data_IF_405040713405
#
_entry.id   IF_405040713405
#
_cell.length_a   1.000
_cell.length_b   1.000
_cell.length_c   1.000
_cell.angle_alpha   90.00
_cell.angle_beta   90.00
_cell.angle_gamma   90.00
#
_symmetry.space_group_name_H-M   'P 1'
#
loop_
_entity.id
_entity.type
_entity.pdbx_description
1 polymer ?
#
# COMPACT_ATOMS: atom_id res chain seq x y z
N UNK A 1 -22.10 -46.97 -1.86
CA UNK A 1 -21.77 -45.59 -1.47
C UNK A 1 -20.55 -45.37 -0.43
N UNK A 2 -19.68 -45.01 -0.96
CA UNK A 2 -18.36 -45.49 0.07
C UNK A 2 -18.67 -43.64 0.97
N UNK A 3 -18.08 -43.30 1.72
CA UNK A 3 -18.45 -42.30 2.44
C UNK A 3 -17.26 -41.64 2.48
N UNK A 4 -17.50 -40.15 1.86
CA UNK A 4 -16.17 -39.30 1.84
C UNK A 4 -15.77 -38.96 3.14
N UNK A 5 -15.92 -39.36 4.26
CA UNK A 5 -15.19 -39.51 5.12
C UNK A 5 -13.51 -40.65 5.04
N UNK A 6 -13.71 -41.85 4.27
CA UNK A 6 -12.82 -42.64 3.74
C UNK A 6 -11.75 -41.62 2.83
N UNK A 7 -11.96 -40.69 2.68
CA UNK A 7 -10.87 -40.09 1.89
C UNK A 7 -9.56 -39.48 2.73
N UNK A 8 -9.81 -39.04 3.37
CA UNK A 8 -9.40 -37.64 4.42
C UNK A 8 -8.12 -38.39 5.42
N UNK A 9 -8.26 -39.85 5.73
CA UNK A 9 -7.53 -40.95 6.27
C UNK A 9 -6.16 -41.76 6.14
N UNK A 10 -5.74 -40.84 4.68
CA UNK A 10 -4.41 -41.21 3.77
C UNK A 10 -3.58 -40.44 3.28
N UNK A 11 -3.34 -39.76 4.46
CA UNK A 11 -1.89 -38.28 3.71
C UNK A 11 -1.23 -38.19 5.21
N UNK A 12 0.27 -38.88 5.41
CA UNK A 12 0.81 -38.91 6.15
C UNK A 12 0.55 -38.76 8.13
N UNK A 13 -0.19 -40.00 8.61
CA UNK A 13 0.13 -40.22 9.89
C UNK A 13 1.55 -40.82 10.05
N UNK A 14 2.57 -40.52 9.42
CA UNK A 14 4.27 -40.89 10.18
C UNK A 14 4.58 -40.05 11.04
N UNK A 15 3.94 -38.63 10.98
CA UNK A 15 4.20 -37.55 11.44
C UNK A 15 3.80 -36.78 12.90
N UNK A 16 3.16 -37.37 13.41
CA UNK A 16 1.83 -37.06 14.42
C UNK A 16 2.24 -37.60 15.98
N UNK A 17 2.81 -38.78 15.77
CA UNK A 17 3.52 -39.53 17.02
C UNK A 17 4.58 -38.74 17.99
N UNK A 18 5.14 -37.61 17.90
CA UNK A 18 5.75 -36.73 18.58
C UNK A 18 4.93 -35.20 19.10
N UNK A 19 3.49 -34.53 18.86
CA UNK A 19 2.87 -33.72 18.70
C UNK A 19 2.64 -33.60 20.68
N UNK A 20 2.41 -34.86 21.14
CA UNK A 20 2.01 -34.69 22.79
C UNK A 20 3.50 -34.00 23.39
N UNK A 21 4.35 -33.92 22.71
CA UNK A 21 5.68 -33.30 23.88
C UNK A 21 6.18 -31.88 23.91
N UNK A 22 5.53 -31.39 22.67
CA UNK A 22 5.66 -30.08 22.75
C UNK A 22 5.25 -28.77 24.02
N UNK A 23 6.49 -28.77 24.75
CA UNK A 23 6.20 -28.06 26.00
C UNK A 23 6.72 -26.54 25.51
N UNK A 24 7.57 -26.24 24.68
CA UNK A 24 8.02 -24.64 24.38
C UNK A 24 7.55 -24.37 23.27
N UNK A 25 7.28 -22.87 23.13
CA UNK A 25 6.86 -21.83 21.87
C UNK A 25 8.06 -22.34 20.91
N UNK A 26 9.17 -22.56 21.27
CA UNK A 26 10.42 -23.07 20.04
C UNK A 26 10.40 -24.53 19.40
N UNK A 27 9.34 -25.30 20.06
CA UNK A 27 8.82 -26.53 19.64
C UNK A 27 7.82 -26.54 18.65
N UNK A 28 7.01 -25.50 18.83
CA UNK A 28 6.07 -25.44 18.07
C UNK A 28 6.67 -24.88 16.60
N UNK A 29 7.75 -23.85 16.99
CA UNK A 29 8.04 -23.32 15.98
C UNK A 29 8.70 -24.40 15.34
N UNK A 30 9.89 -24.85 15.30
CA UNK A 30 10.53 -26.13 14.93
C UNK A 30 10.00 -27.41 14.19
N UNK A 31 8.45 -27.68 14.47
CA UNK A 31 7.04 -28.41 14.11
C UNK A 31 6.95 -27.64 12.87
N UNK A 32 6.21 -26.05 12.75
CA UNK A 32 6.12 -25.84 11.69
C UNK A 32 7.13 -25.46 11.11
N UNK A 33 8.41 -25.09 11.20
CA UNK A 33 9.34 -25.38 9.93
C UNK A 33 9.88 -26.86 9.42
N UNK A 34 9.55 -27.64 10.15
CA UNK A 34 10.04 -28.90 9.61
C UNK A 34 9.03 -29.64 8.89
N UNK A 35 7.66 -29.05 8.54
CA UNK A 35 6.26 -29.06 8.07
C UNK A 35 6.44 -28.40 6.57
N UNK A 36 7.03 -27.32 6.44
CA UNK A 36 7.36 -26.23 5.62
C UNK A 36 8.40 -26.84 4.78
N UNK A 37 10.03 -27.30 5.02
CA UNK A 37 10.80 -27.83 4.52
C UNK A 37 10.40 -29.39 3.70
N UNK A 38 9.38 -30.03 4.53
CA UNK A 38 9.00 -31.42 3.56
C UNK A 38 8.01 -31.20 2.95
N UNK A 39 7.12 -30.25 2.37
CA UNK A 39 6.66 -29.52 1.05
C UNK A 39 7.31 -29.03 0.05
N UNK A 40 8.05 -28.12 0.86
CA UNK A 40 9.45 -27.73 -0.35
C UNK A 40 9.51 -28.59 -1.20
N UNK A 41 10.03 -29.96 -0.56
CA UNK A 41 11.16 -30.70 -1.30
C UNK A 41 9.85 -31.40 -2.23
N UNK A 42 8.72 -31.56 -2.28
CA UNK A 42 7.94 -32.11 -2.97
C UNK A 42 7.21 -31.90 -4.54
N UNK A 43 7.12 -30.60 -4.64
CA UNK A 43 6.26 -30.50 -5.48
C UNK A 43 6.85 -28.42 -6.08
N UNK A 44 8.01 -28.45 -7.36
CA UNK A 44 8.46 -27.27 -7.65
C UNK A 44 7.77 -26.55 -8.16
N UNK A 45 6.30 -26.67 -9.11
CA UNK A 45 5.58 -26.02 -9.72
C UNK A 45 4.03 -25.63 -9.21
N UNK A 46 4.17 -25.42 -7.30
CA UNK A 46 2.63 -24.90 -7.42
C UNK A 46 2.89 -24.01 -6.89
N UNK A 47 1.11 -23.17 -7.80
CA UNK A 47 1.22 -21.25 -7.61
C UNK A 47 0.75 -21.31 -5.56
N UNK A 48 1.50 -20.10 -5.05
CA UNK A 48 1.56 -19.78 -4.02
C UNK A 48 0.22 -19.30 -3.88
N UNK A 49 -0.70 -18.96 -4.06
CA UNK A 49 -1.91 -18.88 -3.12
C UNK A 49 -2.39 -19.68 -2.34
N UNK A 50 -2.01 -21.27 -2.98
CA UNK A 50 -2.93 -22.60 -1.91
C UNK A 50 -2.05 -22.44 -0.64
N UNK A 51 -0.89 -22.12 -0.98
CA UNK A 51 -0.01 -22.10 0.54
C UNK A 51 -0.28 -21.37 1.12
N UNK A 52 -0.64 -19.96 1.00
CA UNK A 52 -1.35 -19.15 2.49
C UNK A 52 -2.68 -19.28 2.74
N UNK A 53 -3.59 -20.06 2.06
CA UNK A 53 -4.69 -20.39 2.33
C UNK A 53 -4.33 -22.09 3.93
N UNK A 54 -3.86 -23.27 2.81
CA UNK A 54 -2.86 -23.92 3.69
C UNK A 54 -2.74 -23.48 4.95
N UNK A 55 -1.49 -22.70 5.21
CA UNK A 55 -0.86 -22.24 5.77
C UNK A 55 -1.90 -21.41 7.04
N UNK A 56 -2.53 -20.90 6.94
CA UNK A 56 -3.82 -20.14 7.87
C UNK A 56 -4.85 -21.08 8.32
N UNK A 57 -5.54 -21.98 7.36
CA UNK A 57 -6.04 -22.70 8.25
C UNK A 57 -5.39 -24.15 9.03
N UNK A 58 -4.09 -24.54 8.75
CA UNK A 58 -3.20 -25.11 9.52
C UNK A 58 -2.73 -24.01 10.77
N UNK A 59 -2.76 -23.45 10.87
CA UNK A 59 -2.93 -22.08 12.02
C UNK A 59 -4.00 -22.12 12.88
N UNK A 60 -5.34 -21.58 12.14
CA UNK A 60 -6.54 -21.89 12.94
C UNK A 60 -6.82 -23.23 13.41
N UNK A 61 -6.45 -24.19 12.65
CA UNK A 61 -6.67 -25.81 12.94
C UNK A 61 -5.68 -25.77 14.69
N UNK A 62 -4.69 -25.42 14.26
CA UNK A 62 -3.60 -25.48 15.83
C UNK A 62 -4.47 -24.58 16.68
N UNK A 63 -4.89 -23.77 16.41
CA UNK A 63 -5.97 -22.97 17.74
C UNK A 63 -6.91 -23.26 17.75
N UNK A 64 -7.76 -24.01 17.02
CA UNK A 64 -9.24 -24.76 17.33
C UNK A 64 -8.81 -25.98 18.03
N UNK A 65 -7.62 -26.58 17.81
CA UNK A 65 -8.00 -28.44 19.00
C UNK A 65 -7.49 -28.20 19.95
N UNK A 66 -7.61 -26.46 20.91
CA UNK A 66 -7.31 -27.25 21.64
C UNK A 66 -5.58 -27.22 22.75
N UNK A 67 -4.73 -26.96 22.53
CA UNK A 67 -3.23 -26.99 22.49
C UNK A 67 -2.57 -26.12 24.02
N UNK A 68 -3.33 -24.77 24.27
CA UNK A 68 -3.74 -24.31 24.86
C UNK A 68 -5.06 -23.90 25.85
N UNK A 69 -5.33 -25.29 26.65
CA UNK A 69 -5.83 -24.88 27.49
C UNK A 69 -5.68 -24.22 28.62
N UNK A 70 -6.10 -22.76 28.53
CA UNK A 70 -5.95 -21.60 29.70
C UNK A 70 -6.85 -22.39 30.70
N UNK A 71 -5.90 -22.39 32.15
CA UNK A 71 -5.83 -23.03 33.41
C UNK A 71 -5.45 -21.63 34.38
N UNK A 72 -5.25 -20.92 34.09
CA UNK A 72 -4.94 -19.71 34.77
C UNK A 72 -5.58 -18.35 34.21
N UNK A 73 -6.32 -17.01 34.85
CA UNK A 73 -6.74 -16.27 33.96
C UNK A 73 -5.68 -14.95 34.00
N UNK A 74 -4.90 -15.23 33.10
CA UNK A 74 -4.38 -13.66 32.72
C UNK A 74 -4.44 -13.86 31.22
N UNK A 75 -5.45 -13.44 30.64
CA UNK A 75 -6.41 -12.98 29.21
C UNK A 75 -6.29 -11.65 28.60
N UNK A 76 -5.53 -11.25 29.32
CA UNK A 76 -4.91 -9.99 28.44
C UNK A 76 -4.05 -10.19 27.48
N UNK A 77 -2.49 -10.03 28.19
CA UNK A 77 -0.87 -10.03 27.56
C UNK A 77 -1.11 -11.00 26.48
N UNK A 78 -1.63 -12.21 27.16
CA UNK A 78 -1.33 -13.46 25.87
C UNK A 78 -1.67 -13.12 24.43
N UNK A 79 -3.43 -12.32 24.67
CA UNK A 79 -3.76 -12.03 22.85
C UNK A 79 -2.48 -10.75 22.75
N UNK A 80 -1.91 -10.05 23.03
CA UNK A 80 -1.35 -8.92 22.45
C UNK A 80 0.09 -9.52 22.00
N UNK A 81 0.74 -10.76 23.04
CA UNK A 81 1.65 -11.21 22.57
C UNK A 81 1.54 -12.58 21.39
N UNK A 82 0.50 -13.06 21.23
CA UNK A 82 -0.12 -13.61 19.84
C UNK A 82 0.26 -12.89 18.85
N UNK A 83 -1.18 -11.54 18.83
CA UNK A 83 -0.97 -10.73 18.18
C UNK A 83 -0.05 -10.07 17.57
N UNK A 84 1.34 -9.87 18.29
CA UNK A 84 2.49 -9.68 17.93
C UNK A 84 3.16 -10.55 17.39
N UNK A 85 2.92 -11.89 17.49
CA UNK A 85 3.75 -13.08 17.26
C UNK A 85 2.94 -13.12 15.73
N UNK A 86 2.10 -12.90 15.52
CA UNK A 86 1.14 -13.35 13.82
C UNK A 86 1.99 -11.91 13.23
N UNK A 87 1.71 -11.10 13.52
CA UNK A 87 2.50 -9.70 12.88
C UNK A 87 4.36 -9.95 12.66
N UNK A 88 4.60 -10.41 13.79
CA UNK A 88 6.21 -10.84 13.39
C UNK A 88 6.27 -11.71 12.30
N UNK A 89 5.44 -12.59 12.16
CA UNK A 89 5.61 -13.56 11.59
C UNK A 89 5.22 -13.63 9.91
N UNK A 90 3.99 -12.75 9.60
CA UNK A 90 3.59 -12.35 8.35
C UNK A 90 4.56 -11.13 8.01
N UNK A 91 5.25 -10.14 8.61
CA UNK A 91 6.38 -9.45 8.11
C UNK A 91 7.48 -9.97 7.74
N UNK A 92 8.20 -11.27 8.36
CA UNK A 92 9.18 -11.96 8.03
C UNK A 92 8.64 -12.53 6.71
N UNK A 93 7.40 -12.83 6.04
CA UNK A 93 7.29 -13.48 5.26
C UNK A 93 7.01 -12.52 3.85
N UNK A 94 6.81 -11.68 4.22
CA UNK A 94 6.99 -9.82 2.98
C UNK A 94 7.98 -10.03 3.09
N UNK A 95 9.32 -9.62 3.85
CA UNK A 95 10.60 -10.00 4.12
C UNK A 95 11.04 -11.00 2.38
N UNK A 96 10.87 -12.29 3.47
CA UNK A 96 11.59 -13.11 2.33
C UNK A 96 10.96 -13.28 1.18
N UNK A 97 9.28 -12.49 0.73
CA UNK A 97 8.54 -12.67 -0.71
C UNK A 97 9.76 -11.35 -1.30
N UNK A 98 9.93 -10.31 -0.68
CA UNK A 98 10.57 -9.49 -1.64
C UNK A 98 11.60 -9.68 -1.79
N UNK A 99 12.70 -10.28 -0.61
CA UNK A 99 13.77 -10.62 -1.21
C UNK A 99 14.38 -11.66 -2.35
N UNK A 100 13.00 -12.69 -2.47
CA UNK A 100 13.66 -13.54 -3.71
C UNK A 100 12.52 -13.18 -4.95
N UNK A 101 11.99 -11.97 -4.74
CA UNK A 101 11.92 -11.03 -6.20
C UNK A 101 12.82 -10.48 -6.72
N UNK A 102 13.96 -10.12 -6.24
CA UNK A 102 14.83 -9.53 -6.71
C UNK A 102 15.84 -10.20 -7.82
N UNK A 103 15.66 -11.18 -7.74
CA UNK A 103 16.30 -12.43 -8.51
C UNK A 103 15.50 -12.52 -9.69
N UNK A 104 14.05 -12.72 -9.42
CA UNK A 104 12.90 -12.67 -10.67
C UNK A 104 12.84 -11.19 -11.22
N UNK A 105 13.31 -10.12 -11.11
CA UNK A 105 13.72 -8.86 -11.98
C UNK A 105 14.67 -9.19 -13.03
N UNK A 106 14.78 -10.18 -13.91
CA UNK A 106 15.00 -10.77 -14.87
C UNK A 106 13.84 -10.09 -16.02
N UNK A 107 14.21 -9.06 -16.19
CA UNK A 107 13.88 -8.15 -17.33
C UNK A 107 12.24 -8.34 -17.92
N UNK A 108 11.54 -7.60 -17.11
CA UNK A 108 10.52 -7.51 -18.53
C UNK A 108 10.33 -6.92 -19.43
N UNK A 109 10.49 -7.86 -20.27
CA UNK A 109 10.67 -7.65 -21.96
C UNK A 109 9.96 -6.17 -22.49
N UNK A 110 10.24 -4.97 -22.13
CA UNK A 110 9.38 -3.71 -22.71
C UNK A 110 8.30 -4.60 -23.89
N UNK A 111 8.82 -5.16 -24.51
CA UNK A 111 8.10 -5.64 -26.11
C UNK A 111 6.43 -6.70 -25.71
N UNK A 112 7.12 -7.05 -24.52
CA UNK A 112 6.16 -8.41 -24.22
C UNK A 112 4.79 -7.29 -23.05
N UNK A 113 5.45 -6.54 -22.28
CA UNK A 113 4.79 -5.22 -21.66
C UNK A 113 3.59 -4.55 -22.93
N UNK A 114 4.47 -4.13 -23.93
CA UNK A 114 3.78 -3.12 -24.64
C UNK A 114 2.22 -4.12 -25.25
N UNK A 115 2.51 -5.47 -25.56
CA UNK A 115 1.65 -6.39 -26.77
C UNK A 115 0.90 -6.87 -25.87
N UNK A 116 1.01 -6.94 -24.61
CA UNK A 116 -0.47 -7.20 -23.18
C UNK A 116 -0.72 -5.88 -23.34
N UNK A 117 -0.42 -4.92 -23.01
CA UNK A 117 -1.16 -3.64 -22.77
C UNK A 117 -2.03 -2.92 -24.32
N UNK A 118 -1.33 -3.59 -25.76
CA UNK A 118 -2.08 -3.19 -26.66
C UNK A 118 -3.68 -4.30 -26.84
N UNK A 119 -3.62 -5.05 -26.16
CA UNK A 119 -4.52 -6.24 -26.07
C UNK A 119 -5.70 -6.40 -24.69
N UNK A 120 -5.93 -4.88 -23.91
CA UNK A 120 -6.24 -4.75 -22.40
C UNK A 120 -7.08 -4.01 -23.24
N UNK A 121 -8.81 -4.39 -23.68
CA UNK A 121 -9.60 -3.84 -23.94
C UNK A 121 -10.66 -2.92 -22.69
N UNK A 122 -11.07 -1.58 -23.27
CA UNK A 122 -11.66 -1.05 -22.33
C UNK A 122 -12.03 -1.66 -21.18
N UNK A 123 -12.68 -2.66 -21.53
CA UNK A 123 -13.50 -3.72 -20.35
C UNK A 123 -12.58 -4.37 -19.29
N UNK A 124 -11.43 -4.54 -20.02
CA UNK A 124 -10.21 -5.08 -18.43
C UNK A 124 -9.82 -3.71 -17.83
N UNK A 125 -9.28 -2.62 -17.97
CA UNK A 125 -8.93 -1.46 -17.97
C UNK A 125 -9.99 -0.62 -16.47
N UNK A 126 -11.15 -0.88 -17.27
CA UNK A 126 -12.10 -0.64 -16.42
C UNK A 126 -13.12 -1.50 -14.97
N UNK A 127 -12.66 -2.69 -15.10
CA UNK A 127 -12.73 -3.74 -14.34
C UNK A 127 -11.37 -3.61 -13.50
N UNK A 128 -10.40 -3.40 -13.74
CA UNK A 128 -9.34 -2.85 -12.63
C UNK A 128 -9.24 -1.99 -12.33
N UNK A 129 -10.00 -0.77 -12.80
CA UNK A 129 -10.07 0.46 -11.84
C UNK A 129 -11.16 0.49 -10.72
N UNK A 130 -12.52 -0.43 -11.29
CA UNK A 130 -12.99 -0.69 -10.41
C UNK A 130 -12.42 -1.30 -8.93
N UNK A 131 -11.71 -2.75 -9.35
CA UNK A 131 -11.38 -3.68 -8.21
C UNK A 131 -10.44 -2.14 -7.48
N UNK A 132 -9.68 -1.52 -7.89
CA UNK A 132 -8.71 -0.59 -7.18
C UNK A 132 -9.84 0.29 -6.54
N UNK A 133 -10.28 0.74 -7.10
CA UNK A 133 -11.68 1.33 -5.39
C UNK A 133 -12.50 0.45 -5.04
N UNK A 134 -12.53 -0.38 -4.83
CA UNK A 134 -13.11 -1.14 -3.96
C UNK A 134 -12.36 -1.57 -2.78
N UNK A 135 -10.85 -1.31 -3.62
CA UNK A 135 -9.93 -1.94 -2.40
C UNK A 135 -9.56 -0.57 -1.80
N UNK A 136 -9.73 0.55 -1.81
CA UNK A 136 -9.54 1.76 -1.52
C UNK A 136 -8.39 2.71 -2.12
N UNK A 137 -7.10 1.95 -3.19
CA UNK A 137 -6.18 2.67 -3.16
C UNK A 137 -6.43 3.56 -4.13
N UNK A 138 -7.68 4.41 -4.64
CA UNK A 138 -8.18 5.23 -5.34
C UNK A 138 -9.12 5.54 -4.85
N UNK A 139 -9.19 6.66 -3.97
CA UNK A 139 -10.08 7.72 -3.24
C UNK A 139 -10.63 8.54 -4.90
N UNK A 140 -11.99 8.33 -5.14
CA UNK A 140 -13.09 8.82 -5.86
C UNK A 140 -12.22 10.23 -6.03
N UNK A 141 -11.50 10.19 -7.42
CA UNK A 141 -11.21 11.80 -7.75
C UNK A 141 -12.50 12.03 -7.77
N UNK A 142 -12.84 13.46 -7.02
CA UNK A 142 -13.58 14.00 -7.14
C UNK A 142 -13.69 15.27 -8.27
N UNK A 143 -13.91 14.67 -9.65
CA UNK A 143 -14.01 15.81 -10.53
C UNK A 143 -14.99 16.68 -10.21
N UNK A 144 -14.95 17.00 -9.39
CA UNK A 144 -15.01 18.99 -8.27
C UNK A 144 -14.56 19.82 -9.37
N UNK A 145 -15.40 20.18 -10.44
CA UNK A 145 -15.46 21.39 -11.36
C UNK A 145 -15.68 22.23 -10.28
N UNK A 146 -14.19 23.30 -9.78
CA UNK A 146 -13.95 24.46 -9.82
C UNK A 146 -15.08 25.52 -8.96
N UNK A 147 -15.43 25.04 -7.52
CA UNK A 147 -16.17 26.03 -6.87
C UNK A 147 -15.62 26.40 -5.60
N UNK A 148 -15.02 27.67 -5.64
CA UNK A 148 -13.99 28.30 -4.55
C UNK A 148 -15.90 28.33 -3.33
N UNK A 149 -16.64 27.90 -3.25
CA UNK A 149 -18.15 27.89 -2.50
C UNK A 149 -17.58 27.49 -1.19
N UNK A 150 -17.10 26.27 -1.32
CA UNK A 150 -17.01 25.06 -0.03
C UNK A 150 -16.15 25.43 0.76
N UNK A 151 -15.79 26.39 0.94
CA UNK A 151 -14.94 26.91 2.40
C UNK A 151 -15.26 27.85 3.25
N UNK A 152 -16.24 28.59 2.88
CA UNK A 152 -17.05 29.17 3.68
C UNK A 152 -17.87 29.02 4.53
N UNK A 153 -18.19 27.10 4.02
CA UNK A 153 -20.11 27.10 4.22
C UNK A 153 -19.22 25.96 5.56
N UNK A 154 -17.84 25.83 5.80
CA UNK A 154 -17.36 25.07 7.03
C UNK A 154 -16.99 25.76 7.55
N UNK A 155 -16.91 27.05 7.60
CA UNK A 155 -16.44 27.58 8.68
C UNK A 155 -17.53 28.40 9.82
N UNK A 156 -18.32 28.31 8.65
CA UNK A 156 -19.50 29.24 9.21
C UNK A 156 -20.61 28.00 10.00
N UNK A 157 -20.65 27.18 9.50
CA UNK A 157 -20.80 26.14 10.86
C UNK A 157 -19.97 25.46 11.99
N UNK A 158 -18.48 25.98 11.82
CA UNK A 158 -18.14 25.88 13.36
C UNK A 158 -18.35 26.73 14.05
N UNK A 159 -18.36 28.55 13.50
CA UNK A 159 -18.63 29.37 14.37
C UNK A 159 -20.12 29.48 15.02
N UNK A 160 -21.44 28.43 14.31
CA UNK A 160 -22.46 28.58 14.92
C UNK A 160 -22.38 27.48 16.14
N UNK A 161 -21.89 26.46 15.53
CA UNK A 161 -21.25 25.32 16.86
C UNK A 161 -20.79 26.06 18.16
N UNK A 162 -20.26 26.76 17.82
CA UNK A 162 -19.75 27.83 19.15
C UNK A 162 -20.55 28.60 19.85
N UNK A 163 -21.05 29.00 18.65
CA UNK A 163 -22.47 30.07 19.49
C UNK A 163 -22.93 28.87 20.45
N UNK A 164 -23.78 28.08 19.65
CA UNK A 164 -25.16 26.92 20.65
C UNK A 164 -23.89 26.04 21.68
N UNK A 165 -22.22 26.04 21.81
CA UNK A 165 -21.55 25.81 22.87
C UNK A 165 -22.02 27.01 23.74
N UNK A 166 -21.56 27.88 24.12
CA UNK A 166 -21.65 29.03 24.78
C UNK A 166 -23.43 29.52 25.05
N UNK A 167 -24.37 29.38 24.42
CA UNK A 167 -25.59 29.69 24.68
C UNK A 167 -25.90 28.59 25.50
N UNK A 168 -25.82 27.22 25.20
CA UNK A 168 -26.25 26.13 26.30
C UNK A 168 -25.65 26.17 27.43
N UNK A 169 -24.44 26.70 27.54
CA UNK A 169 -23.55 27.21 29.20
C UNK A 169 -24.45 27.85 29.78
N UNK A 170 -24.19 28.95 29.13
CA UNK A 170 -25.40 29.93 29.88
C UNK A 170 -26.66 29.97 30.14
N UNK A 171 -27.70 28.87 29.67
CA UNK A 171 -28.87 28.19 30.33
C UNK A 171 -28.65 27.62 30.81
N UNK A 172 -27.60 26.36 31.52
CA UNK A 172 -27.59 25.32 32.32
C UNK A 172 -26.94 26.42 33.42
N UNK A 173 -26.32 27.49 33.41
CA UNK A 173 -25.74 28.47 34.76
C UNK A 173 -26.92 29.38 34.77
N UNK A 174 -27.92 29.79 34.30
CA UNK A 174 -28.84 30.13 34.63
C UNK A 174 -30.23 29.65 34.90
N UNK A 175 -30.00 28.41 34.88
CA UNK A 175 -31.19 27.26 34.64
C UNK A 175 -32.78 27.77 34.06
N UNK A 176 -32.39 28.22 33.12
CA UNK A 176 -33.33 28.43 31.78
C UNK A 176 -33.61 27.51 30.84
N UNK A 177 -34.89 27.23 30.79
CA UNK A 177 -35.60 26.16 30.36
C UNK A 177 -35.30 26.93 28.40
N UNK A 178 -34.76 26.33 27.31
CA UNK A 178 -35.03 26.46 26.46
C UNK A 178 -35.89 26.31 25.75
N UNK A 179 -36.16 26.93 24.67
CA UNK A 179 -37.08 26.84 23.45
C UNK A 179 -37.28 25.07 22.62
N UNK A 180 -37.87 24.14 22.90
CA UNK A 180 -38.21 22.99 22.01
C UNK A 180 -36.89 23.29 20.68
N UNK A 181 -36.29 22.65 20.36
CA UNK A 181 -35.33 22.11 18.81
C UNK A 181 -35.76 21.44 18.35
N UNK A 182 -36.52 21.85 17.09
CA UNK A 182 -36.99 21.50 16.01
C UNK A 182 -36.10 20.88 14.97
N UNK A 183 -35.64 19.48 14.81
CA UNK A 183 -34.37 18.85 14.15
C UNK A 183 -34.99 19.09 12.81
N UNK A 184 -36.48 18.98 12.03
CA UNK A 184 -36.28 19.51 10.76
C UNK A 184 -35.90 20.60 10.67
N UNK A 185 -36.44 21.62 10.76
CA UNK A 185 -36.15 23.16 10.55
C UNK A 185 -34.40 23.41 10.59
N UNK A 186 -33.72 22.85 10.90
CA UNK A 186 -32.28 22.83 11.46
C UNK A 186 -31.63 22.86 10.12
N UNK A 187 -31.83 22.47 9.32
CA UNK A 187 -31.01 22.13 7.62
C UNK A 187 -31.11 23.45 7.12
N UNK A 188 -32.06 25.00 7.56
CA UNK A 188 -31.45 25.73 6.81
C UNK A 188 -30.91 26.79 8.19
N UNK A 189 -30.27 27.38 7.50
CA UNK A 189 -29.30 28.29 8.74
C UNK A 189 -29.99 29.63 9.05
N UNK A 190 -31.16 30.01 7.98
CA UNK A 190 -31.86 30.98 8.49
C UNK A 190 -32.87 30.88 9.76
N UNK A 191 -33.25 29.76 9.61
CA UNK A 191 -33.85 28.75 10.94
C UNK A 191 -33.23 28.35 12.10
N UNK A 192 -32.06 28.27 12.12
CA UNK A 192 -31.35 28.16 13.09
C UNK A 192 -31.08 29.42 13.54
N UNK A 193 -30.94 30.40 13.08
CA UNK A 193 -30.10 31.57 13.45
C UNK A 193 -31.80 32.32 14.14
N UNK A 194 -32.88 31.88 13.96
CA UNK A 194 -34.17 32.60 14.31
C UNK A 194 -34.15 31.90 15.70
N UNK A 195 -34.08 30.55 15.60
CA UNK A 195 -34.03 29.85 16.97
C UNK A 195 -32.93 30.15 17.93
N UNK A 196 -31.31 30.47 17.48
CA UNK A 196 -30.75 31.12 18.48
C UNK A 196 -31.42 32.68 18.90
N UNK A 197 -31.98 33.54 18.04
CA UNK A 197 -32.48 34.79 18.63
C UNK A 197 -33.34 34.42 19.58
N UNK A 198 -34.11 33.84 19.41
CA UNK A 198 -35.40 33.69 20.43
C UNK A 198 -34.85 32.99 22.06
N UNK A 199 -33.90 32.19 21.55
CA UNK A 199 -33.15 31.78 23.09
C UNK A 199 -31.49 32.85 23.69
N UNK A 200 -31.33 33.55 23.06
CA UNK A 200 -31.02 34.56 23.95
C UNK A 200 -32.06 35.61 24.34
N UNK A 201 -33.29 35.87 23.62
CA UNK A 201 -34.02 36.84 24.24
C UNK A 201 -34.59 36.49 25.42
N UNK A 202 -34.93 35.08 25.75
CA UNK A 202 -35.71 34.23 26.78
C UNK A 202 -34.38 34.62 27.84
N UNK A 203 -32.90 34.26 27.49
CA UNK A 203 -31.84 34.42 28.77
C UNK A 203 -32.07 35.78 28.52
N UNK A 204 -32.09 37.26 28.54
CA UNK A 204 -32.23 38.63 28.49
C UNK A 204 -32.98 38.81 29.74
N UNK A 205 -34.19 38.28 29.08
CA UNK A 205 -35.75 38.57 30.11
C UNK A 205 -35.38 38.04 31.46
N UNK A 206 -35.16 36.65 31.66
CA UNK A 206 -35.51 35.79 32.46
C UNK A 206 -34.01 36.54 33.69
N UNK A 207 -33.66 38.03 33.63
CA UNK A 207 -32.74 38.23 34.89
C UNK A 207 -33.90 38.82 35.65
N UNK A 208 -35.33 38.86 35.61
CA UNK A 208 -36.10 39.81 36.07
C UNK A 208 -36.81 39.24 37.27
N UNK A 209 -37.23 37.96 37.50
CA UNK A 209 -38.25 37.88 38.56
C UNK A 209 -37.67 36.22 39.16
N UNK A 210 -37.53 36.45 40.32
CA UNK A 210 -37.52 35.34 41.37
C UNK A 210 -38.73 35.08 41.67
N UNK A 211 -39.34 33.86 41.42
CA UNK A 211 -41.10 33.24 42.08
C UNK A 211 -40.35 32.47 43.22
N UNK A 212 -40.84 32.48 44.58
CA UNK A 212 -40.81 31.80 45.77
C UNK A 212 -41.52 30.84 45.91
N UNK A 213 -41.15 29.80 46.46
CA UNK A 213 -42.37 28.54 46.72
C UNK A 213 -42.76 28.89 48.47
N UNK A 214 -43.85 28.58 49.20
CA UNK A 214 -44.08 28.60 50.50
C UNK A 214 -44.13 27.30 50.91
N UNK A 215 -43.65 27.35 52.57
CA UNK A 215 -43.06 26.69 53.92
C UNK A 215 -44.95 26.35 54.31
N UNK A 216 -44.99 24.92 54.44
CA UNK A 216 -46.36 25.31 55.34
C UNK A 216 -46.34 23.90 56.34
N UNK A 217 -46.24 24.40 57.78
CA UNK A 217 -45.37 24.06 59.21
C UNK A 217 -46.81 22.94 59.18
N UNK A 218 -46.63 21.34 59.71
CA UNK A 218 -47.50 21.06 60.64
C UNK A 218 -46.89 20.26 62.12
N UNK A 219 -47.13 20.60 63.10
CA UNK A 219 -46.50 20.53 64.48
C UNK A 219 -47.64 19.39 65.04
N UNK A 220 -47.36 18.45 65.36
CA UNK A 220 -47.23 17.42 66.95
C UNK A 220 -47.25 16.25 67.03
N UNK A 221 -45.88 15.91 66.40
CA UNK A 221 -45.26 14.15 67.04
C UNK A 221 -43.61 14.41 67.03
N UNK A 222 -43.06 15.31 67.86
CA UNK A 222 -41.97 15.86 68.27
C UNK A 222 -40.46 14.77 68.70
N UNK A 223 -41.03 13.03 69.13
CA UNK A 223 -40.20 12.19 69.52
C UNK A 223 -39.85 11.48 68.81
N UNK A 224 -40.95 11.13 67.54
CA UNK A 224 -40.54 10.09 66.95
C UNK A 224 -40.43 10.98 65.67
N UNK A 225 -40.71 12.00 65.44
CA UNK A 225 -40.23 12.73 63.91
C UNK A 225 -38.07 13.01 64.07
N UNK A 226 -38.04 13.09 65.44
CA UNK A 226 -36.98 13.65 65.93
C UNK A 226 -35.90 12.39 65.70
N UNK A 227 -35.91 11.23 65.37
CA UNK A 227 -35.40 9.80 65.23
C UNK A 227 -35.64 9.73 64.07
N UNK A 228 -36.87 10.06 63.13
CA UNK A 228 -36.70 9.94 61.82
C UNK A 228 -35.82 10.83 60.99
N UNK A 229 -35.75 12.12 61.16
CA UNK A 229 -35.33 13.05 60.66
C UNK A 229 -33.84 12.86 60.92
N UNK A 230 -32.86 11.90 61.99
CA UNK A 230 -31.69 11.75 62.05
C UNK A 230 -31.34 11.18 61.41
N UNK A 231 -32.08 9.77 60.99
CA UNK A 231 -31.95 8.86 60.15
C UNK A 231 -31.98 9.30 58.82
N UNK A 232 -32.78 10.16 58.15
CA UNK A 232 -32.76 10.63 57.10
C UNK A 232 -31.74 11.71 56.60
N UNK A 233 -31.20 12.51 57.74
CA UNK A 233 -29.99 12.85 58.00
C UNK A 233 -28.81 12.12 57.53
N UNK A 234 -28.61 11.01 57.94
CA UNK A 234 -27.39 10.29 58.22
C UNK A 234 -27.72 9.61 56.73
N UNK A 235 -28.78 9.50 55.92
CA UNK A 235 -28.89 8.48 54.69
C UNK A 235 -28.55 9.53 53.67
N UNK A 236 -28.96 10.92 53.86
CA UNK A 236 -28.49 12.48 52.78
C UNK A 236 -27.10 12.14 52.94
N UNK A 237 -26.49 12.00 54.56
CA UNK A 237 -25.03 11.66 54.55
C UNK A 237 -24.54 10.71 53.29
N UNK A 238 -25.02 9.55 53.52
CA UNK A 238 -24.31 8.36 53.03
C UNK A 238 -24.70 8.74 51.61
N UNK A 239 -25.39 8.81 51.34
CA UNK A 239 -25.78 9.29 49.69
C UNK A 239 -25.09 10.39 49.24
N UNK A 240 -24.81 11.04 49.87
CA UNK A 240 -23.91 12.39 49.35
C UNK A 240 -22.20 11.82 49.33
N UNK A 241 -21.97 11.13 50.53
CA UNK A 241 -20.68 10.88 50.51
C UNK A 241 -20.03 9.70 49.27
N UNK A 242 -21.46 8.68 49.14
CA UNK A 242 -21.46 7.57 47.78
C UNK A 242 -21.21 8.50 46.59
N UNK A 243 -22.35 9.16 46.58
CA UNK A 243 -22.09 10.03 44.97
C UNK A 243 -20.78 10.85 44.83
N UNK A 244 -20.14 11.29 45.86
CA UNK A 244 -19.29 12.15 45.89
C UNK A 244 -17.65 11.03 45.63
N UNK A 245 -17.87 9.88 45.91
CA UNK A 245 -16.97 8.84 45.86
C UNK A 245 -17.12 8.12 44.55
N UNK A 246 -18.02 7.82 44.23
CA UNK A 246 -18.29 7.55 42.60
C UNK A 246 -17.89 8.38 41.54
N UNK A 247 -18.35 9.77 41.88
CA UNK A 247 -17.91 10.59 41.12
C UNK A 247 -16.11 10.80 40.80
N UNK A 248 -15.61 10.90 41.96
CA UNK A 248 -14.03 10.71 42.28
C UNK A 248 -13.36 9.50 41.40
N UNK A 249 -14.59 8.14 41.42
CA UNK A 249 -13.86 7.36 41.38
C UNK A 249 -13.77 7.02 39.42
N UNK A 250 -15.07 7.61 39.02
CA UNK A 250 -15.68 8.37 37.70
C UNK A 250 -13.98 9.27 36.54
N UNK A 251 -14.25 9.94 37.42
CA UNK A 251 -13.30 11.29 37.52
C UNK A 251 -11.60 10.74 37.16
N UNK A 252 -11.22 10.25 38.18
CA UNK A 252 -10.16 9.38 38.25
C UNK A 252 -10.00 8.55 36.73
N UNK A 253 -10.90 7.28 36.56
CA UNK A 253 -11.00 6.86 35.54
C UNK A 253 -10.95 7.72 34.38
N UNK A 254 -11.29 8.86 34.16
CA UNK A 254 -12.07 9.50 32.50
C UNK A 254 -10.10 9.89 32.74
N UNK A 255 -9.91 10.85 33.93
CA UNK A 255 -8.68 11.13 33.29
C UNK A 255 -7.20 10.16 33.22
N UNK A 256 -7.46 9.14 33.37
CA UNK A 256 -6.51 7.68 33.25
C UNK A 256 -6.90 7.33 31.72
N UNK A 257 -8.06 7.14 31.34
CA UNK A 257 -8.19 7.51 29.87
C UNK A 257 -7.94 7.88 28.70
N UNK A 258 -7.90 9.47 29.01
CA UNK A 258 -7.75 10.45 28.70
C UNK A 258 -6.20 10.59 28.26
N UNK A 259 -5.12 10.37 29.76
CA UNK A 259 -3.88 10.37 29.59
C UNK A 259 -3.60 9.18 28.66
N UNK A 260 -4.28 7.94 28.48
CA UNK A 260 -3.86 6.94 27.48
C UNK A 260 -4.02 7.06 25.99
N UNK A 261 -5.02 7.85 25.75
CA UNK A 261 -5.91 8.26 24.60
C UNK A 261 -4.71 9.22 23.96
N UNK A 262 -4.19 10.19 25.17
CA UNK A 262 -2.88 11.10 24.57
C UNK A 262 -1.85 10.65 24.83
N UNK A 263 -1.15 9.62 24.77
CA UNK A 263 -0.04 8.61 24.73
C UNK A 263 -0.12 8.01 23.47
N UNK A 264 -1.17 7.46 23.04
CA UNK A 264 -1.48 6.50 21.76
C UNK A 264 -1.41 7.98 20.75
N UNK A 265 -2.25 8.90 21.07
CA UNK A 265 -1.62 10.15 19.69
C UNK A 265 -0.27 10.32 19.57
N UNK A 266 0.38 10.83 20.40
CA UNK A 266 1.93 11.35 20.75
C UNK A 266 2.11 9.88 19.88
N UNK A 267 2.30 9.07 20.42
CA UNK A 267 2.90 7.54 19.58
C UNK A 267 2.99 7.35 17.73
N UNK A 268 1.46 7.93 17.69
CA UNK A 268 0.92 8.14 16.21
C UNK A 268 1.47 9.09 15.19
N UNK A 269 2.16 10.28 15.70
CA UNK A 269 2.16 11.09 15.75
C UNK A 269 4.05 11.61 15.65
N UNK A 270 4.77 10.30 16.43
CA UNK A 270 6.03 10.46 16.53
C UNK A 270 6.31 8.97 15.24
N UNK A 271 5.11 8.08 15.08
CA UNK A 271 5.19 7.67 14.18
C UNK A 271 5.16 7.95 12.26
N UNK A 272 3.96 9.13 12.23
CA UNK A 272 3.80 9.48 10.97
C UNK A 272 5.52 10.76 10.86
N UNK A 273 5.62 11.51 12.11
CA UNK A 273 6.84 11.73 11.51
C UNK A 273 8.48 11.09 11.40
N UNK A 274 8.39 10.11 11.60
CA UNK A 274 9.34 8.78 11.31
C UNK A 274 9.26 8.64 9.64
N UNK A 275 7.63 8.38 9.34
CA UNK A 275 7.50 8.06 7.77
C UNK A 275 7.84 8.71 6.80
N UNK A 276 7.52 10.16 7.33
CA UNK A 276 7.52 11.20 6.49
C UNK A 276 8.82 11.90 6.52
N UNK A 277 9.92 11.94 7.47
CA UNK A 277 11.96 11.78 7.18
C UNK A 277 12.31 10.59 6.55
N UNK A 278 11.74 9.40 6.40
CA UNK A 278 12.25 8.04 5.98
C UNK A 278 11.93 8.45 4.46
N UNK A 279 10.42 9.22 3.82
CA UNK A 279 10.03 9.58 2.98
C UNK A 279 10.93 10.49 1.74
N UNK A 280 10.97 11.84 2.97
CA UNK A 280 12.10 12.51 2.37
C UNK A 280 12.86 12.29 1.99
N UNK A 281 14.10 11.70 3.06
CA UNK A 281 15.32 10.83 2.73
C UNK A 281 14.99 9.67 1.18
N UNK A 282 14.50 9.16 1.01
CA UNK A 282 13.86 8.10 -0.43
C UNK A 282 14.05 9.25 -1.59
N UNK A 283 13.11 10.76 -1.21
CA UNK A 283 12.62 11.01 -2.62
C UNK A 283 14.20 11.76 -2.75
N UNK A 284 14.79 12.01 -2.15
CA UNK A 284 15.95 12.81 -2.31
C UNK A 284 16.99 11.93 -3.04
N UNK A 285 17.41 10.30 -2.25
CA UNK A 285 17.73 9.20 -2.59
C UNK A 285 17.81 8.98 -4.47
N UNK A 286 16.40 8.84 -4.66
CA UNK A 286 15.57 8.57 -6.29
C UNK A 286 16.24 10.16 -6.76
N UNK A 287 16.22 11.31 -6.47
CA UNK A 287 16.64 12.52 -7.55
C UNK A 287 17.80 12.30 -7.65
N UNK A 288 18.78 11.83 -6.32
CA UNK A 288 20.21 12.51 -7.33
C UNK A 288 20.64 10.66 -8.32
N UNK A 289 19.95 9.80 -7.84
CA UNK A 289 20.02 8.84 -8.70
C UNK A 289 19.65 9.01 -10.13
N UNK A 290 18.56 9.40 -10.36
CA UNK A 290 17.86 10.25 -11.46
C UNK A 290 19.14 11.43 -11.85
N UNK A 291 19.49 12.40 -11.33
CA UNK A 291 20.07 13.05 -11.84
C UNK A 291 21.88 12.57 -12.48
N UNK A 292 22.09 11.36 -12.14
CA UNK A 292 23.45 10.60 -12.61
C UNK A 292 22.62 10.04 -13.70
N UNK A 293 21.51 9.42 -13.89
CA UNK A 293 20.88 8.83 -14.55
C UNK A 293 21.18 9.77 -16.36
N UNK A 294 20.65 11.06 -16.30
CA UNK A 294 20.69 12.16 -16.63
C UNK A 294 21.92 12.61 -17.06
N UNK A 295 22.83 12.42 -16.19
CA UNK A 295 24.38 12.12 -17.08
C UNK A 295 24.98 11.39 -17.38
N UNK A 296 25.04 10.36 -17.30
CA UNK A 296 25.44 9.12 -18.01
C UNK A 296 24.40 8.88 -19.78
N UNK A 297 22.94 9.51 -19.52
CA UNK A 297 22.87 9.50 -21.04
C UNK A 297 23.14 10.05 -21.90
N UNK A 298 23.58 11.74 -21.17
CA UNK A 298 24.68 12.75 -22.08
C UNK A 298 25.77 12.25 -22.35
N UNK A 299 26.53 11.10 -21.60
CA UNK A 299 27.70 10.57 -22.26
C UNK A 299 27.60 9.71 -23.10
N UNK A 300 26.52 8.95 -22.92
CA UNK A 300 26.25 7.69 -24.23
C UNK A 300 25.67 8.81 -25.30
N UNK A 301 24.98 9.82 -25.43
CA UNK A 301 25.11 10.43 -26.57
C UNK A 301 26.21 11.10 -26.84
N UNK A 302 26.97 11.16 -25.98
CA UNK A 302 28.52 12.45 -26.79
C UNK A 302 28.96 10.96 -27.48
N UNK A 303 29.24 9.81 -26.90
CA UNK A 303 30.10 8.36 -27.44
C UNK A 303 29.48 8.53 -28.49
N UNK A 304 28.03 8.04 -28.77
CA UNK A 304 27.61 7.37 -29.88
C UNK A 304 27.81 8.66 -30.88
N UNK A 305 27.74 10.07 -30.75
CA UNK A 305 28.16 10.69 -31.56
C UNK A 305 29.54 11.24 -32.26
N UNK A 306 30.67 10.36 -31.60
CA UNK A 306 31.85 10.59 -31.89
C UNK A 306 31.86 9.08 -32.28
N UNK A 307 31.53 8.08 -32.51
CA UNK A 307 31.27 6.72 -32.79
C UNK A 307 30.84 6.73 -34.11
N UNK A 308 29.93 7.72 -34.50
CA UNK A 308 29.13 7.46 -35.76
C UNK A 308 30.55 8.90 -36.79
N UNK A 309 30.97 9.44 -36.06
CA UNK A 309 32.10 10.66 -36.76
C UNK A 309 33.52 9.97 -37.57
N UNK A 310 33.72 8.75 -36.61
CA UNK A 310 35.11 8.12 -36.95
C UNK A 310 34.33 6.65 -37.64
N UNK A 311 33.24 6.38 -37.40
CA UNK A 311 32.71 5.17 -38.52
C UNK A 311 32.48 6.31 -40.13
N UNK A 312 32.39 7.59 -40.32
CA UNK A 312 32.14 8.24 -41.51
C UNK A 312 33.54 8.32 -42.02
N UNK A 313 34.54 8.76 -41.02
CA UNK A 313 36.09 9.04 -41.18
C UNK A 313 36.23 7.54 -42.17
N UNK A 314 36.16 6.22 -41.46
CA UNK A 314 36.67 4.97 -41.78
C UNK A 314 35.99 4.58 -43.11
N UNK A 315 34.88 5.18 -43.61
CA UNK A 315 34.05 4.89 -44.65
C UNK A 315 34.96 5.94 -45.79
N UNK A 316 35.49 7.25 -45.30
CA UNK A 316 36.14 7.82 -46.08
C UNK A 316 37.43 6.83 -46.65
N UNK A 317 37.93 6.85 -45.64
CA UNK A 317 39.30 6.19 -45.71
C UNK A 317 39.39 4.84 -47.21
N UNK A 318 37.88 4.28 -46.75
CA UNK A 318 37.58 2.85 -47.12
C UNK A 318 37.70 3.08 -48.74
N UNK A 319 36.90 4.50 -49.24
CA UNK A 319 36.77 4.74 -50.72
C UNK A 319 38.25 5.22 -50.87
N UNK A 320 38.92 6.28 -50.15
CA UNK A 320 39.89 6.59 -51.09
C UNK A 320 41.20 5.19 -51.16
N UNK A 321 40.73 4.29 -50.43
CA UNK A 321 41.72 2.66 -51.07
C UNK A 321 41.67 2.31 -52.06
N UNK A 322 40.32 2.01 -52.54
CA UNK A 322 39.92 1.41 -53.36
C UNK A 322 40.08 1.74 -54.84
N UNK A 323 40.30 3.10 -54.79
CA UNK A 323 40.87 3.67 -56.32
C UNK A 323 42.55 3.31 -56.49
N UNK A 324 43.03 3.13 -55.62
CA UNK A 324 44.84 3.09 -55.46
C UNK A 324 45.39 1.11 -55.21
N UNK A 325 44.25 0.28 -55.58
CA UNK A 325 44.49 -1.21 -55.61
C UNK A 325 44.54 -1.63 -57.16
N UNK A 326 46.24 -2.43 -57.50
CA UNK A 326 46.23 -1.99 -58.45
C UNK A 326 45.54 -3.72 -59.11
N UNK A 327 44.82 -3.38 -60.48
CA UNK A 327 43.58 -3.92 -60.99
C UNK A 327 44.56 -5.60 -61.40
N UNK A 328 46.05 -5.56 -61.20
CA UNK A 328 46.80 -7.05 -62.05
C UNK A 328 46.31 -8.46 -61.26
N UNK A 329 45.43 -8.51 -59.94
CA UNK A 329 45.54 -9.76 -59.23
C UNK A 329 44.23 -10.11 -59.34
N UNK A 330 43.05 -10.11 -60.52
CA UNK A 330 42.19 -10.98 -60.47
C UNK A 330 41.56 -11.70 -60.91
N UNK A 331 42.71 -12.34 -62.12
CA UNK A 331 42.00 -13.39 -63.07
C UNK A 331 43.48 -14.55 -62.17
N UNK A 332 42.78 -15.47 -60.66
CA UNK A 332 42.88 -16.77 -61.25
C UNK A 332 41.77 -17.90 -60.10
N UNK A 333 40.78 -18.02 -60.72
CA UNK A 333 40.07 -19.02 -60.32
C UNK A 333 40.68 -20.19 -59.04
N UNK A 334 40.03 -20.63 -57.89
CA UNK A 334 41.01 -21.56 -57.33
C UNK A 334 40.31 -22.96 -57.20
N UNK A 335 40.66 -23.67 -58.46
CA UNK A 335 40.63 -25.24 -58.46
C UNK A 335 41.24 -25.86 -57.42
N UNK A 336 40.41 -26.22 -56.59
CA UNK A 336 41.11 -28.11 -55.79
C UNK A 336 42.03 -28.04 -55.19
N UNK A 337 42.14 -28.03 -53.95
CA UNK A 337 42.87 -29.09 -53.10
C UNK A 337 44.36 -29.12 -53.23
N UNK A 338 45.07 -29.49 -52.02
CA UNK A 338 45.91 -30.20 -51.35
C UNK A 338 46.98 -29.67 -50.21
N UNK A 339 46.32 -29.74 -48.77
CA UNK A 339 47.40 -29.32 -47.67
C UNK A 339 49.05 -29.66 -47.79
N UNK A 340 49.80 -29.04 -46.98
CA UNK A 340 50.74 -30.03 -46.12
C UNK A 340 50.70 -28.64 -45.35
N UNK A 341 50.58 -29.26 -43.93
CA UNK A 341 50.85 -29.30 -42.27
C UNK A 341 52.53 -28.60 -42.45
N UNK A 342 53.19 -27.56 -41.97
CA UNK A 342 54.39 -27.19 -41.65
C UNK A 342 54.65 -26.36 -41.22
N UNK A 343 54.55 -26.12 -39.25
CA UNK A 343 55.46 -25.15 -38.56
C UNK A 343 54.60 -24.32 -37.78
N UNK A 344 55.03 -23.30 -36.68
CA UNK A 344 55.31 -23.91 -35.21
C UNK A 344 53.97 -23.40 -34.19
N UNK A 345 54.02 -24.18 -33.19
CA UNK A 345 53.42 -24.33 -31.72
C UNK A 345 53.82 -22.91 -31.09
N UNK A 346 52.84 -22.54 -30.71
CA UNK A 346 52.82 -21.50 -28.97
C UNK A 346 51.72 -21.08 -28.89
N UNK A 347 51.27 -20.65 -27.28
CA UNK A 347 50.73 -21.74 -26.75
C UNK A 347 49.18 -21.34 -26.76
N UNK A 348 48.66 -22.33 -26.33
CA UNK A 348 47.13 -22.21 -25.57
C UNK A 348 46.66 -21.39 -24.44
N UNK A 349 45.91 -20.59 -24.78
CA UNK A 349 44.20 -20.24 -23.55
C UNK A 349 43.47 -20.66 -24.38
N UNK A 350 43.18 -21.36 -23.41
CA UNK A 350 41.69 -22.13 -23.47
C UNK A 350 40.37 -21.30 -22.94
N UNK A 351 39.71 -20.70 -24.14
CA UNK A 351 38.58 -20.42 -23.59
C UNK A 351 37.46 -20.55 -25.14
N UNK A 352 36.80 -22.00 -24.30
CA UNK A 352 35.46 -22.57 -25.07
C UNK A 352 34.51 -21.87 -26.12
N UNK A 353 34.62 -22.81 -26.79
CA UNK A 353 33.65 -23.05 -27.45
C UNK A 353 32.48 -21.78 -27.77
N UNK A 354 32.46 -21.22 -28.95
CA UNK A 354 31.20 -20.12 -29.73
C UNK A 354 31.28 -21.36 -31.43
N UNK A 355 29.70 -21.72 -31.07
CA UNK A 355 29.58 -22.60 -32.77
C UNK A 355 29.51 -21.81 -33.82
N UNK A 356 30.64 -21.86 -34.42
CA UNK A 356 30.76 -21.63 -35.61
C UNK A 356 29.80 -22.00 -36.41
N UNK A 357 28.83 -21.55 -37.48
CA UNK A 357 27.86 -21.97 -38.31
C UNK A 357 28.30 -21.78 -39.38
N UNK A 358 28.31 -22.84 -40.66
CA UNK A 358 28.50 -23.17 -42.18
C UNK A 358 28.21 -21.68 -42.66
N UNK A 359 28.74 -21.13 -43.76
CA UNK A 359 28.97 -19.87 -44.22
C UNK A 359 29.21 -20.76 -45.74
N UNK A 360 27.61 -21.35 -46.35
CA UNK A 360 27.25 -21.15 -47.80
C UNK A 360 27.49 -20.55 -48.91
N UNK A 361 27.81 -20.76 -49.60
CA UNK A 361 28.13 -20.08 -50.62
C UNK A 361 27.36 -19.19 -51.21
N UNK A 362 27.26 -17.60 -50.67
CA UNK A 362 26.38 -16.41 -51.01
C UNK A 362 26.40 -16.50 -52.63
N UNK A 363 24.88 -16.35 -53.07
CA UNK A 363 25.09 -16.41 -54.74
C UNK A 363 24.86 -14.79 -54.71
N UNK A 364 25.43 -14.15 -55.68
CA UNK A 364 25.22 -12.46 -55.79
C UNK A 364 23.76 -12.06 -56.20
N UNK A 365 23.28 -12.55 -56.60
CA UNK A 365 21.54 -12.52 -56.16
C UNK A 365 20.92 -12.17 -55.17
N UNK A 366 21.47 -12.73 -54.08
CA UNK A 366 20.83 -12.62 -52.78
C UNK A 366 21.03 -10.67 -52.15
N UNK A 367 22.55 -9.96 -52.51
CA UNK A 367 22.89 -8.94 -52.19
C UNK A 367 22.05 -7.96 -53.28
N UNK A 368 21.45 -8.41 -54.29
CA UNK A 368 21.15 -7.03 -55.07
C UNK A 368 19.11 -7.05 -54.55
N UNK A 369 18.58 -8.33 -54.19
CA UNK A 369 17.38 -8.44 -53.30
C UNK A 369 17.54 -7.95 -52.02
N UNK A 370 18.58 -7.75 -51.55
CA UNK A 370 18.79 -6.76 -50.19
C UNK A 370 18.96 -5.51 -50.15
N UNK A 371 19.77 -5.22 -51.19
CA UNK A 371 19.94 -3.88 -51.59
C UNK A 371 18.09 -3.48 -52.35
N UNK A 372 17.71 -3.78 -52.71
CA UNK A 372 16.53 -3.22 -53.68
C UNK A 372 15.25 -3.46 -52.09
N UNK A 373 15.50 -4.54 -51.53
CA UNK A 373 14.17 -4.63 -49.95
C UNK A 373 14.78 -3.34 -49.09
N UNK A 374 16.13 -3.27 -49.41
CA UNK A 374 16.62 -1.91 -48.57
C UNK A 374 16.25 -0.32 -48.45
N UNK A 375 16.14 -0.47 -50.10
CA UNK A 375 16.09 0.96 -50.82
C UNK A 375 14.39 0.88 -50.39
N UNK A 376 13.53 0.23 -51.01
CA UNK A 376 12.33 0.12 -50.30
C UNK A 376 11.70 0.37 -48.81
N UNK A 377 12.86 -0.09 -48.38
CA UNK A 377 12.41 0.57 -46.91
C UNK A 377 12.97 1.97 -46.52
N UNK A 378 13.76 2.19 -47.03
CA UNK A 378 14.31 3.51 -46.40
C UNK A 378 13.13 4.68 -47.73
N UNK A 379 12.56 4.68 -48.39
CA UNK A 379 11.55 5.21 -49.08
C UNK A 379 10.66 5.10 -48.77
N UNK A 380 9.50 3.65 -47.79
CA UNK A 380 8.38 4.08 -46.98
C UNK A 380 9.26 4.54 -45.89
N UNK A 381 9.98 4.57 -45.31
CA UNK A 381 10.09 5.64 -44.11
C UNK A 381 10.43 6.89 -44.13
N UNK A 382 11.14 7.43 -45.49
CA UNK A 382 11.09 9.12 -45.95
C UNK A 382 9.20 9.42 -45.82
N UNK A 383 8.96 8.56 -47.04
CA UNK A 383 7.51 8.71 -47.06
C UNK A 383 6.22 8.72 -45.74
N UNK A 384 6.55 8.00 -44.71
CA UNK A 384 6.03 8.23 -43.58
C UNK A 384 6.49 9.11 -42.67
N UNK A 385 7.50 9.55 -42.84
CA UNK A 385 8.36 10.66 -42.23
C UNK A 385 7.72 12.31 -43.07
N UNK A 386 7.11 12.15 -43.83
CA UNK A 386 6.67 13.12 -45.02
C UNK A 386 5.33 13.49 -44.87
N UNK A 387 4.96 12.45 -44.55
CA UNK A 387 3.02 12.50 -44.22
C UNK A 387 2.61 12.80 -42.76
N UNK A 388 3.70 12.46 -41.51
CA UNK A 388 3.86 13.30 -40.39
C UNK A 388 4.15 14.96 -40.26
N UNK A 389 5.19 15.08 -41.30
CA UNK A 389 5.25 16.49 -41.24
C UNK A 389 4.36 17.49 -41.68
N UNK A 390 4.02 16.88 -42.79
CA UNK A 390 2.15 17.23 -43.35
C UNK A 390 1.34 17.58 -42.52
N UNK A 391 0.80 16.34 -41.33
CA UNK A 391 0.13 16.33 -41.13
C UNK A 391 0.34 17.46 -39.59
N UNK A 392 1.08 17.35 -39.02
CA UNK A 392 1.84 18.40 -37.77
C UNK A 392 1.74 19.88 -38.71
N UNK A 393 2.10 20.23 -40.15
CA UNK A 393 1.99 21.38 -40.69
C UNK A 393 -0.02 21.74 -41.11
N UNK A 394 -1.05 20.89 -41.30
CA UNK A 394 -2.05 20.61 -41.08
C UNK A 394 -3.15 21.03 -40.24
N UNK A 395 -2.42 20.52 -38.64
CA UNK A 395 -3.00 21.17 -37.14
C UNK A 395 -2.36 22.40 -36.46
N UNK A 396 -1.56 22.68 -37.54
CA UNK A 396 -1.63 24.43 -36.98
C UNK A 396 -2.09 25.21 -37.77
#
# INVERSE_FOLDING_TARGET
MISAISLLDRTNTAGLEHVDKLQGVDDVFGFLQHGFQSLKNNEPDFIGNSYLDEYTTNLSNTIEDDMISMSDGSSIADSVDLNILIERSLLEYELKFNSNNEQNKKILNYESLKESLGQITDSKLLRHYVELMKLGYISELDISTNDKSKSDVNDNERLVGELLSILLTIAVQKNINLPEFDERGMTNMDTRMKWFKECIYKIADNNGNKSTTPITDNKNDNNSNKNKTETALNDLQFAHNYLTKKYEEEMSHHVKYANLMTSKYEKCEELLKKSNDELARCTNELLKAESKNVEYEKRIDMMNKEMHKLQLQNNLFKVDYLGLLPVSTLMSPPNSAANPSIFPESPKTNYSSIPSTPSSPVSPVSVSILRAEFRKLMEQMQKKHEKELQEAYSNK
#
